data_IF_875055735289
#
_entry.id   IF_875055735289
#
_cell.length_a   1.000
_cell.length_b   1.000
_cell.length_c   1.000
_cell.angle_alpha   90.00
_cell.angle_beta   90.00
_cell.angle_gamma   90.00
#
_symmetry.space_group_name_H-M   'P 1'
#
loop_
_entity.id
_entity.type
_entity.pdbx_description
1 polymer ?
#
# COMPACT_ATOMS: atom_id res chain seq x y z
N UNK A 1 -44.95 -9.77 -21.18
CA UNK A 1 -43.60 -10.40 -20.53
C UNK A 1 -42.84 -9.62 -20.22
N UNK A 2 -42.82 -9.05 -18.91
CA UNK A 2 -41.36 -8.08 -18.79
C UNK A 2 -40.26 -8.76 -18.69
N UNK A 3 -39.39 -7.45 -19.38
CA UNK A 3 -38.33 -7.52 -19.60
C UNK A 3 -37.28 -6.44 -18.32
N UNK A 4 -37.04 -7.22 -17.43
CA UNK A 4 -36.36 -7.11 -16.23
C UNK A 4 -35.30 -7.41 -16.06
N UNK A 5 -33.71 -7.89 -17.06
CA UNK A 5 -32.78 -8.38 -16.51
C UNK A 5 -31.81 -8.00 -17.09
N UNK A 6 -30.74 -6.46 -16.58
CA UNK A 6 -29.85 -5.40 -17.08
C UNK A 6 -29.18 -4.90 -16.15
N UNK A 7 -29.52 -5.18 -14.92
CA UNK A 7 -29.20 -4.52 -13.50
C UNK A 7 -28.36 -4.97 -12.70
N UNK A 8 -28.60 -6.12 -12.58
CA UNK A 8 -27.70 -6.82 -11.03
C UNK A 8 -26.10 -7.18 -11.74
N UNK A 9 -25.65 -6.81 -12.87
CA UNK A 9 -24.30 -6.87 -13.47
C UNK A 9 -23.39 -5.95 -12.88
N UNK A 10 -23.68 -4.41 -13.36
CA UNK A 10 -23.19 -3.56 -12.90
C UNK A 10 -22.30 -3.24 -11.36
N UNK A 11 -23.46 -3.63 -10.01
CA UNK A 11 -23.65 -3.43 -9.01
C UNK A 11 -22.24 -4.26 -8.27
N UNK A 12 -22.15 -5.87 -8.86
CA UNK A 12 -21.21 -6.40 -8.73
C UNK A 12 -19.91 -6.18 -9.28
N UNK A 13 -19.63 -5.73 -10.28
CA UNK A 13 -18.22 -5.52 -10.83
C UNK A 13 -17.71 -4.06 -9.98
N UNK A 14 -18.72 -3.03 -9.52
CA UNK A 14 -18.28 -2.12 -8.75
C UNK A 14 -18.12 -2.51 -7.26
N UNK A 15 -18.57 -3.27 -6.92
CA UNK A 15 -18.41 -4.02 -5.17
C UNK A 15 -16.78 -4.86 -5.58
N UNK A 16 -16.56 -5.47 -6.59
CA UNK A 16 -15.45 -6.23 -6.60
C UNK A 16 -14.57 -5.14 -7.01
N UNK A 17 -14.23 -4.03 -7.82
CA UNK A 17 -13.04 -3.28 -7.82
C UNK A 17 -13.07 -2.27 -6.56
N UNK A 18 -13.78 -1.94 -5.83
CA UNK A 18 -13.61 -1.40 -4.11
C UNK A 18 -13.05 -2.30 -3.25
N UNK A 19 -13.27 -3.65 -3.12
CA UNK A 19 -12.39 -4.42 -2.80
C UNK A 19 -11.02 -4.86 -3.04
N UNK A 20 -11.10 -4.57 -3.99
CA UNK A 20 -9.61 -5.00 -5.09
C UNK A 20 -8.84 -3.70 -4.58
N UNK A 21 -9.41 -2.54 -4.76
CA UNK A 21 -9.01 -1.22 -4.06
C UNK A 21 -8.73 -0.81 -2.73
N UNK A 22 -9.14 -1.95 -1.63
CA UNK A 22 -9.07 -1.73 -0.15
C UNK A 22 -8.01 -2.56 0.06
N UNK A 23 -7.88 -3.75 -0.33
CA UNK A 23 -6.62 -4.60 -0.32
C UNK A 23 -5.81 -4.40 -0.85
N UNK A 24 -5.47 -3.22 -1.53
CA UNK A 24 -4.52 -2.57 -2.47
C UNK A 24 -4.13 -1.37 -0.98
N UNK A 25 -4.85 -0.78 -0.57
CA UNK A 25 -4.78 0.39 0.93
C UNK A 25 -4.29 -0.71 1.67
N UNK A 26 -4.63 -1.75 2.08
CA UNK A 26 -4.65 -2.44 3.14
C UNK A 26 -3.12 -2.92 2.97
N UNK A 27 -2.31 -3.74 2.19
CA UNK A 27 -1.65 -3.56 1.86
C UNK A 27 -0.02 -3.12 1.98
N UNK A 28 -0.48 -1.73 1.50
CA UNK A 28 0.69 -0.43 1.90
C UNK A 28 0.44 -0.20 3.48
N UNK A 29 -0.75 0.32 3.83
CA UNK A 29 -0.89 0.05 5.34
C UNK A 29 0.03 -0.54 6.15
N UNK A 30 -0.41 -1.83 6.16
CA UNK A 30 -0.07 -3.04 6.95
C UNK A 30 1.57 -2.55 6.41
N UNK A 31 2.37 -2.62 5.75
CA UNK A 31 3.55 -2.64 5.81
C UNK A 31 4.19 -2.01 6.13
N UNK A 32 3.57 -0.43 5.80
CA UNK A 32 4.14 0.96 6.06
C UNK A 32 5.01 1.76 5.07
N UNK A 33 6.02 0.56 4.61
CA UNK A 33 6.88 0.82 3.34
C UNK A 33 7.39 -0.20 2.11
N UNK A 34 6.89 -0.42 1.16
CA UNK A 34 6.51 -1.11 -0.06
C UNK A 34 7.23 -0.68 -1.19
N UNK A 35 7.87 -1.56 -2.01
CA UNK A 35 8.44 -1.24 -3.66
C UNK A 35 7.47 -1.19 -4.57
N UNK A 36 7.43 -0.21 -5.68
CA UNK A 36 6.34 -0.21 -6.51
C UNK A 36 6.56 -1.50 -7.44
N UNK A 37 7.47 -2.23 -7.48
CA UNK A 37 7.45 -3.70 -8.27
C UNK A 37 7.39 -4.79 -7.74
N UNK A 38 6.98 -4.85 -6.13
CA UNK A 38 6.62 -5.86 -5.01
C UNK A 38 4.87 -5.58 -5.41
N UNK A 39 4.30 -4.20 -5.24
CA UNK A 39 3.05 -3.94 -5.61
C UNK A 39 2.49 -4.05 -7.26
N UNK A 40 3.56 -4.14 -7.88
CA UNK A 40 2.94 -4.39 -9.02
C UNK A 40 2.94 -5.64 -9.53
N UNK A 41 3.55 -6.35 -8.84
CA UNK A 41 3.93 -8.20 -8.90
C UNK A 41 2.38 -8.98 -8.13
N UNK A 42 2.00 -8.16 -6.65
CA UNK A 42 1.09 -8.47 -6.19
C UNK A 42 -0.36 -8.06 -6.88
N UNK A 43 -0.25 -7.17 -7.24
CA UNK A 43 -2.21 -7.18 -8.20
C UNK A 43 -1.77 -7.12 -10.02
N UNK A 44 -0.96 -7.27 -10.36
CA UNK A 44 -0.85 -8.19 -11.33
C UNK A 44 -0.63 -6.78 -12.60
N UNK A 45 -0.42 -5.56 -12.41
CA UNK A 45 -0.43 -4.37 -12.67
C UNK A 45 1.28 -3.71 -13.14
N UNK A 46 1.52 -2.69 -13.96
CA UNK A 46 2.41 -1.84 -14.39
C UNK A 46 3.12 -1.19 -13.23
N UNK A 47 4.16 -0.96 -12.74
CA UNK A 47 4.62 0.16 -11.86
C UNK A 47 4.19 1.52 -12.31
N UNK A 48 3.56 2.23 -13.54
CA UNK A 48 3.53 2.93 -14.08
C UNK A 48 1.98 3.24 -13.45
N UNK A 49 1.12 1.92 -13.68
CA UNK A 49 -0.09 1.98 -12.95
C UNK A 49 -0.15 1.98 -11.70
N UNK A 50 0.90 1.42 -11.19
CA UNK A 50 1.02 1.65 -9.53
C UNK A 50 0.69 2.74 -9.35
N UNK A 51 2.11 4.00 -9.26
CA UNK A 51 2.36 5.07 -9.22
C UNK A 51 1.40 5.96 -9.22
N UNK A 52 0.26 5.91 -10.27
CA UNK A 52 -0.62 6.49 -10.83
C UNK A 52 -2.13 6.43 -10.13
N UNK A 53 -2.16 4.77 -9.56
CA UNK A 53 -2.74 4.50 -8.37
C UNK A 53 -3.09 5.06 -7.14
N UNK A 54 -1.72 4.87 -6.84
CA UNK A 54 -0.76 5.77 -5.01
C UNK A 54 -1.52 7.52 -5.54
N UNK A 55 -1.27 8.10 -6.45
CA UNK A 55 -1.52 9.42 -6.51
C UNK A 55 -2.70 9.65 -6.59
N UNK A 56 -3.69 8.78 -7.41
CA UNK A 56 -5.44 9.27 -6.86
C UNK A 56 -5.80 9.20 -5.45
N UNK A 57 -5.18 8.03 -5.12
CA UNK A 57 -5.43 7.46 -3.53
C UNK A 57 -4.78 8.91 -2.57
N UNK A 58 -4.18 9.69 -3.14
CA UNK A 58 -3.20 10.37 -2.46
C UNK A 58 -4.32 12.23 -2.55
N UNK A 59 -4.31 12.07 -4.01
CA UNK A 59 -5.53 13.46 -4.04
C UNK A 59 -7.09 13.36 -3.22
N UNK A 60 -7.60 11.72 -3.36
CA UNK A 60 -8.08 11.25 -2.98
C UNK A 60 -8.78 11.58 -1.27
N UNK A 61 -7.71 11.61 -0.42
CA UNK A 61 -7.04 11.67 0.79
C UNK A 61 -7.45 10.07 1.45
N UNK A 62 -7.54 9.41 0.60
CA UNK A 62 -7.48 7.82 0.91
C UNK A 62 -6.64 6.71 1.52
N UNK A 63 -5.11 7.52 0.75
CA UNK A 63 -4.02 7.31 1.54
C UNK A 63 -2.99 8.22 1.85
N UNK A 64 -2.28 8.43 2.54
CA UNK A 64 -0.79 9.99 3.07
C UNK A 64 0.07 8.92 2.90
N UNK A 65 1.21 9.46 2.42
CA UNK A 65 2.37 9.39 2.48
C UNK A 65 3.43 9.97 1.43
N UNK A 66 4.95 9.23 1.48
CA UNK A 66 5.84 9.91 0.98
C UNK A 66 6.34 8.91 -0.51
N UNK A 67 6.51 9.21 -1.25
CA UNK A 67 7.19 8.16 -2.78
C UNK A 67 8.71 9.23 -2.29
N UNK A 68 9.51 8.06 -3.03
CA UNK A 68 10.69 8.17 -2.96
C UNK A 68 11.40 8.10 -4.65
N UNK A 69 11.98 8.85 -4.94
CA UNK A 69 12.59 8.95 -6.84
C UNK A 69 12.95 7.42 -6.93
N UNK A 70 13.57 6.37 -5.92
CA UNK A 70 13.71 5.17 -6.20
C UNK A 70 12.77 4.35 -6.42
N UNK A 71 11.49 4.60 -6.61
CA UNK A 71 10.58 3.17 -6.62
C UNK A 71 9.71 2.93 -5.53
N UNK A 72 9.81 3.58 -3.75
CA UNK A 72 9.65 3.03 -3.04
C UNK A 72 8.35 4.24 -2.60
N UNK A 73 7.25 3.76 -1.36
CA UNK A 73 6.65 4.32 -1.07
C UNK A 73 6.55 4.05 0.46
N UNK A 74 6.19 5.35 1.07
CA UNK A 74 6.28 5.37 2.79
C UNK A 74 5.25 5.51 3.12
N UNK A 75 3.94 4.84 3.63
CA UNK A 75 2.74 5.91 4.35
C UNK A 75 3.05 5.79 5.32
N UNK A 76 1.92 6.88 6.16
CA UNK A 76 2.58 8.29 7.26
C UNK A 76 0.98 8.20 7.49
N UNK A 77 0.54 7.48 8.71
CA UNK A 77 -0.31 7.59 9.12
C UNK A 77 -1.11 9.23 10.02
N UNK A 78 -2.10 9.29 9.57
CA UNK A 78 -2.53 10.99 9.77
C UNK A 78 -2.03 10.93 11.78
N UNK A 79 -2.15 10.39 12.60
CA UNK A 79 -1.56 10.81 13.82
C UNK A 79 0.18 11.19 13.96
N UNK A 80 0.98 10.53 13.02
CA UNK A 80 2.56 10.55 12.47
C UNK A 80 2.40 12.19 12.05
N UNK A 81 1.57 11.68 11.19
CA UNK A 81 1.71 13.40 10.14
C UNK A 81 0.88 14.77 11.37
N UNK A 82 0.34 13.96 12.01
CA UNK A 82 0.03 15.26 12.86
C UNK A 82 1.04 15.59 14.51
N UNK A 83 1.39 14.65 14.61
CA UNK A 83 2.30 14.87 15.79
C UNK A 83 3.51 15.65 15.16
N UNK A 84 4.06 15.32 13.96
CA UNK A 84 5.13 16.13 13.47
C UNK A 84 4.43 17.61 13.05
N UNK A 85 3.21 18.02 12.54
CA UNK A 85 2.95 18.90 12.71
C UNK A 85 2.98 19.50 13.58
N UNK A 86 2.50 19.42 15.04
CA UNK A 86 2.51 19.53 16.01
C UNK A 86 3.58 19.95 16.37
N UNK A 87 4.80 19.70 16.61
CA UNK A 87 6.13 19.24 16.75
C UNK A 87 6.57 20.77 16.29
N UNK A 88 6.58 21.11 14.75
CA UNK A 88 6.72 22.32 14.16
C UNK A 88 5.95 23.55 14.98
N UNK A 89 4.76 23.16 15.10
CA UNK A 89 4.14 24.52 15.11
C UNK A 89 4.30 24.86 16.86
N UNK A 90 5.00 24.03 17.44
CA UNK A 90 5.00 24.29 18.70
C UNK A 90 6.36 25.00 19.11
N UNK A 91 7.19 24.34 18.08
CA UNK A 91 8.64 25.24 18.42
C UNK A 91 9.08 26.43 17.22
N UNK A 92 8.41 26.55 16.38
CA UNK A 92 8.15 27.55 15.27
C UNK A 92 9.27 27.20 14.38
N UNK A 93 10.51 27.91 14.86
CA UNK A 93 11.43 27.68 14.01
C UNK A 93 12.25 26.31 14.53
N UNK A 94 12.69 25.42 13.63
CA UNK A 94 13.22 23.90 13.61
C UNK A 94 14.15 24.00 12.89
N UNK A 95 15.33 23.44 13.67
CA UNK A 95 16.56 23.16 12.45
C UNK A 95 16.41 21.56 11.99
N UNK A 96 17.03 21.56 10.50
CA UNK A 96 16.44 20.23 9.81
C UNK A 96 17.16 19.53 11.23
N UNK A 97 18.10 19.61 11.46
CA UNK A 97 18.98 18.17 12.65
C UNK A 97 17.96 18.07 13.49
N UNK A 98 17.36 18.83 14.33
CA UNK A 98 16.01 18.33 15.42
C UNK A 98 14.97 17.59 14.85
N UNK A 99 14.40 18.03 13.79
CA UNK A 99 13.05 18.10 12.93
C UNK A 99 13.12 16.44 12.35
N UNK A 100 14.57 16.17 11.90
CA UNK A 100 15.21 14.52 11.72
C UNK A 100 14.99 14.25 12.78
N UNK A 101 15.85 14.35 14.22
CA UNK A 101 15.54 13.70 15.37
C UNK A 101 14.60 13.11 15.93
N UNK A 102 13.29 14.65 15.40
CA UNK A 102 12.07 13.99 16.39
C UNK A 102 11.07 13.01 14.94
N UNK A 103 11.17 13.45 14.06
CA UNK A 103 10.90 12.62 13.24
C UNK A 103 11.10 11.18 13.36
N UNK A 104 12.19 10.55 13.61
CA UNK A 104 12.71 9.48 13.76
C UNK A 104 11.89 8.79 14.98
N UNK A 105 11.47 9.47 15.89
CA UNK A 105 10.93 8.98 16.98
C UNK A 105 9.17 8.56 16.71
N UNK A 106 9.00 10.28 16.01
CA UNK A 106 7.54 10.06 15.63
C UNK A 106 6.82 9.38 14.63
N UNK A 107 7.36 9.04 13.65
CA UNK A 107 7.32 7.96 12.31
C UNK A 107 8.26 6.94 12.31
N UNK A 108 6.98 5.60 12.39
CA UNK A 108 7.57 4.51 12.23
C UNK A 108 7.57 3.74 11.13
N UNK A 109 8.63 3.30 10.76
CA UNK A 109 8.90 2.72 9.39
C UNK A 109 8.66 1.16 9.66
N UNK A 110 8.48 1.05 10.99
CA UNK A 110 8.31 -0.76 10.71
C UNK A 110 6.86 -1.02 11.30
N UNK A 111 6.44 -2.17 10.54
CA UNK A 111 5.14 -2.58 11.05
C UNK A 111 4.80 -3.47 12.17
N UNK A 112 3.62 -2.92 12.76
CA UNK A 112 3.13 -3.91 14.47
C UNK A 112 3.01 -5.23 14.33
N UNK A 113 3.47 -5.52 15.72
CA UNK A 113 3.80 -7.33 15.63
C UNK A 113 2.71 -7.98 15.24
N UNK A 114 1.90 -6.88 15.42
CA UNK A 114 0.50 -7.76 14.83
C UNK A 114 0.06 -7.58 12.95
N UNK A 115 0.72 -7.20 12.78
CA UNK A 115 0.98 -6.70 10.77
C UNK A 115 1.93 -8.11 10.60
N UNK A 116 2.69 -8.27 11.21
CA UNK A 116 3.75 -9.21 10.95
C UNK A 116 2.94 -10.61 10.67
N UNK A 117 2.17 -10.87 11.26
CA UNK A 117 1.89 -12.30 11.27
C UNK A 117 0.76 -12.22 9.71
N UNK A 118 0.22 -11.21 9.48
CA UNK A 118 -0.12 -11.09 8.26
C UNK A 118 0.75 -10.81 7.19
N UNK A 119 1.88 -9.98 7.49
CA UNK A 119 2.71 -10.00 6.40
C UNK A 119 3.88 -11.45 6.22
N UNK A 120 3.87 -11.76 7.20
CA UNK A 120 4.21 -13.54 7.19
C UNK A 120 3.45 -14.28 6.29
N UNK A 121 2.32 -14.39 6.42
CA UNK A 121 1.60 -15.25 5.67
C UNK A 121 1.03 -15.10 4.22
N UNK A 122 1.15 -13.79 3.96
CA UNK A 122 1.17 -13.20 2.55
C UNK A 122 2.65 -13.38 1.88
N UNK A 123 3.60 -13.26 2.61
CA UNK A 123 4.75 -13.45 2.13
C UNK A 123 5.02 -15.48 1.82
N UNK A 124 4.40 -16.36 3.06
CA UNK A 124 4.06 -17.80 2.33
C UNK A 124 3.64 -17.88 1.33
N UNK A 125 2.44 -17.27 0.76
CA UNK A 125 1.69 -17.47 -0.11
C UNK A 125 2.03 -16.77 -1.49
N UNK A 126 2.84 -15.70 -1.52
CA UNK A 126 3.94 -15.33 -2.41
C UNK A 126 4.93 -16.69 -3.12
N UNK A 127 5.68 -16.97 -1.65
CA UNK A 127 6.97 -18.24 -2.11
C UNK A 127 6.06 -19.52 -2.62
N UNK A 128 5.49 -19.69 -2.14
CA UNK A 128 4.48 -20.46 -2.49
C UNK A 128 3.70 -20.61 -4.06
N UNK A 129 3.33 -19.88 -4.23
CA UNK A 129 2.67 -19.08 -5.95
C UNK A 129 3.88 -19.04 -6.54
N UNK A 130 4.92 -18.71 -6.73
CA UNK A 130 6.58 -18.72 -7.15
C UNK A 130 7.24 -19.74 -7.44
N UNK A 131 7.00 -21.21 -5.95
CA UNK A 131 7.57 -22.62 -6.18
C UNK A 131 6.62 -23.46 -7.27
N UNK A 132 5.19 -22.92 -7.61
CA UNK A 132 4.76 -23.58 -7.94
C UNK A 132 4.71 -23.45 -9.87
N UNK A 133 4.86 -22.02 -10.08
CA UNK A 133 5.11 -21.15 -11.21
C UNK A 133 6.38 -22.19 -11.88
N UNK A 134 7.29 -22.35 -11.12
CA UNK A 134 9.08 -22.84 -11.14
C UNK A 134 8.62 -24.47 -11.68
N UNK A 135 7.67 -25.17 -10.79
CA UNK A 135 7.49 -26.67 -10.84
C UNK A 135 7.19 -26.95 -12.07
N UNK A 136 5.62 -26.08 -12.38
CA UNK A 136 5.02 -25.82 -13.71
C UNK A 136 6.01 -26.06 -15.17
N UNK A 137 7.01 -25.01 -15.09
CA UNK A 137 7.96 -24.51 -16.19
C UNK A 137 9.28 -25.76 -16.10
N UNK A 138 8.92 -26.70 -15.03
CA UNK A 138 10.25 -28.12 -15.63
C UNK A 138 9.77 -28.76 -16.97
N UNK A 139 10.15 -28.42 -18.47
CA UNK A 139 9.66 -29.68 -19.11
C UNK A 139 10.29 -30.73 -18.55
N UNK A 140 9.10 -32.07 -18.80
CA UNK A 140 9.18 -32.78 -18.73
C UNK A 140 10.40 -33.52 -19.91
N UNK A 141 11.49 -33.30 -19.35
CA UNK A 141 12.89 -34.06 -20.41
C UNK A 141 12.64 -35.82 -21.15
#
# INVERSE_FOLDING_TARGET
MFTVEAAGDKEEEDAEYENKLQQFIDYITIRKVVLFEDLAAEFGISSKDVIDRIQRLQESGRLQGITDDRGKFIHITEQEYESVARYIKTRGRVAKSDLLMECNKLVRLQPRNEDKAKIKEDQKKMLEKVENEIKEEEPKA
#
